data_IF_590801599891
#
_entry.id   IF_590801599891
#
_cell.length_a   1.000
_cell.length_b   1.000
_cell.length_c   1.000
_cell.angle_alpha   90.00
_cell.angle_beta   90.00
_cell.angle_gamma   90.00
#
_symmetry.space_group_name_H-M   'P 1'
#
loop_
_entity.id
_entity.type
_entity.pdbx_description
1 polymer ?
#
# COMPACT_ATOMS: atom_id res chain seq x y z
N UNK A 1 8.30 -20.37 -22.02
CA UNK A 1 7.64 -19.20 -22.18
C UNK A 1 7.58 -17.84 -21.65
N UNK A 2 7.94 -17.12 -22.33
CA UNK A 2 8.61 -15.42 -22.01
C UNK A 2 7.61 -14.74 -22.01
N UNK A 3 7.81 -14.59 -20.89
CA UNK A 3 6.73 -12.99 -19.89
C UNK A 3 6.83 -11.49 -20.32
N UNK A 4 6.71 -10.96 -21.46
CA UNK A 4 7.01 -9.93 -22.22
C UNK A 4 5.97 -9.15 -20.89
N UNK A 5 6.51 -8.49 -20.06
CA UNK A 5 5.24 -8.09 -19.01
C UNK A 5 5.77 -6.49 -18.78
N UNK A 6 4.56 -5.40 -19.01
CA UNK A 6 4.49 -4.14 -19.18
C UNK A 6 4.24 -3.64 -17.70
N UNK A 7 4.89 -2.50 -17.24
CA UNK A 7 4.07 -1.61 -15.69
C UNK A 7 3.62 -0.88 -16.49
N UNK A 8 2.68 -0.60 -15.69
CA UNK A 8 1.65 0.52 -16.44
C UNK A 8 1.74 1.65 -15.49
N UNK A 9 0.61 2.81 -15.46
CA UNK A 9 0.78 3.91 -14.63
C UNK A 9 -0.07 3.18 -12.92
N UNK A 10 0.19 3.11 -11.45
CA UNK A 10 -0.35 2.72 -10.20
C UNK A 10 0.15 3.23 -9.43
N UNK A 11 -0.22 3.34 -7.86
CA UNK A 11 0.34 3.94 -6.64
C UNK A 11 1.24 3.48 -6.12
N UNK A 12 2.10 3.65 -5.89
CA UNK A 12 2.96 3.17 -4.61
C UNK A 12 4.06 2.20 -5.67
N UNK A 13 5.14 1.40 -5.11
CA UNK A 13 6.50 0.75 -5.80
C UNK A 13 6.21 -0.43 -5.83
N UNK A 14 4.99 -1.14 -6.23
CA UNK A 14 5.19 -2.28 -6.70
C UNK A 14 5.80 -2.64 -7.95
N UNK A 15 5.03 -2.03 -8.78
CA UNK A 15 5.43 -2.02 -10.10
C UNK A 15 7.10 -1.89 -10.84
N UNK A 16 8.18 -1.37 -9.85
CA UNK A 16 9.37 -0.70 -9.53
C UNK A 16 10.02 -2.17 -9.72
N UNK A 17 9.33 -2.86 -8.42
CA UNK A 17 10.24 -4.41 -8.55
C UNK A 17 9.80 -5.22 -9.41
N UNK A 18 8.79 -5.27 -9.84
CA UNK A 18 8.59 -6.25 -11.46
C UNK A 18 9.51 -5.45 -12.49
N UNK A 19 9.46 -4.44 -12.84
CA UNK A 19 10.71 -3.79 -13.73
C UNK A 19 12.37 -4.62 -13.34
N UNK A 20 12.41 -3.91 -12.40
CA UNK A 20 13.61 -4.81 -11.73
C UNK A 20 14.05 -6.71 -11.77
N UNK A 21 13.42 -7.24 -11.83
CA UNK A 21 13.26 -8.65 -11.58
C UNK A 21 13.28 -8.92 -13.44
N UNK A 22 12.14 -8.22 -13.97
CA UNK A 22 12.02 -8.53 -15.87
C UNK A 22 13.58 -8.29 -16.45
N UNK A 23 13.76 -7.24 -16.28
CA UNK A 23 15.02 -6.69 -16.61
C UNK A 23 16.51 -7.85 -16.22
N UNK A 24 16.60 -7.76 -14.87
CA UNK A 24 17.14 -9.12 -14.83
C UNK A 24 17.28 -10.39 -15.56
N UNK A 25 15.98 -10.50 -15.59
CA UNK A 25 15.82 -12.05 -16.50
C UNK A 25 16.02 -11.94 -18.03
N UNK A 26 17.11 -10.48 -18.59
CA UNK A 26 16.61 -10.07 -19.46
C UNK A 26 15.52 -9.81 -20.66
N UNK A 27 14.28 -9.53 -19.85
CA UNK A 27 13.18 -8.94 -20.66
C UNK A 27 13.31 -7.36 -20.59
N UNK A 28 12.21 -6.82 -21.77
CA UNK A 28 12.24 -5.50 -22.12
C UNK A 28 11.81 -4.43 -21.21
N UNK A 29 12.26 -3.59 -20.50
CA UNK A 29 11.14 -2.82 -19.63
C UNK A 29 10.96 -1.30 -20.03
N UNK A 30 9.45 -0.86 -20.10
CA UNK A 30 9.12 0.10 -20.69
C UNK A 30 8.40 1.10 -19.26
N UNK A 31 8.41 2.34 -19.21
CA UNK A 31 7.66 2.93 -18.56
C UNK A 31 6.95 4.12 -18.81
N UNK A 32 5.90 4.62 -18.47
CA UNK A 32 5.14 6.00 -18.79
C UNK A 32 5.84 6.91 -18.64
N UNK A 33 6.01 7.96 -19.91
CA UNK A 33 6.69 9.15 -19.26
C UNK A 33 6.31 9.82 -18.81
N UNK A 34 6.85 10.32 -17.20
CA UNK A 34 6.47 10.64 -16.59
C UNK A 34 5.76 12.37 -16.58
N UNK A 35 6.36 12.98 -17.32
CA UNK A 35 5.83 14.40 -17.98
C UNK A 35 4.20 14.07 -18.64
N UNK A 36 3.43 12.71 -19.15
CA UNK A 36 2.53 12.35 -19.46
C UNK A 36 1.82 11.41 -18.19
N UNK A 37 2.41 11.42 -17.16
CA UNK A 37 1.95 10.89 -15.94
C UNK A 37 0.93 12.06 -15.03
N UNK A 38 -0.55 10.85 -14.78
CA UNK A 38 -1.31 11.62 -14.23
C UNK A 38 -0.97 11.76 -12.31
N UNK A 39 0.06 10.24 -12.29
CA UNK A 39 0.96 10.42 -11.27
C UNK A 39 1.74 10.12 -11.36
N UNK A 40 3.17 11.05 -11.11
CA UNK A 40 4.37 10.57 -11.37
C UNK A 40 5.83 10.18 -10.69
N UNK A 41 4.90 9.61 -9.49
CA UNK A 41 5.67 9.09 -8.70
C UNK A 41 6.43 8.12 -8.72
N UNK A 42 5.22 7.09 -9.46
CA UNK A 42 5.80 5.44 -10.13
C UNK A 42 6.78 5.65 -11.07
N UNK A 43 6.53 6.44 -12.17
CA UNK A 43 7.24 6.18 -13.01
C UNK A 43 8.61 6.84 -13.19
N UNK A 44 9.07 7.72 -12.45
CA UNK A 44 10.26 8.57 -11.48
C UNK A 44 11.33 7.34 -10.69
N UNK A 45 10.31 6.53 -9.79
CA UNK A 45 11.07 5.70 -9.10
C UNK A 45 11.29 4.22 -9.48
N UNK A 46 11.08 4.35 -11.30
CA UNK A 46 11.21 2.97 -11.95
C UNK A 46 12.32 3.29 -12.58
N UNK A 47 12.99 4.74 -12.82
CA UNK A 47 13.76 4.86 -13.82
C UNK A 47 15.02 5.62 -12.89
N UNK A 48 14.63 5.11 -11.76
CA UNK A 48 15.99 5.92 -10.66
C UNK A 48 16.75 4.37 -10.48
N UNK A 49 15.86 3.40 -10.26
CA UNK A 49 15.92 2.05 -9.88
C UNK A 49 16.41 1.07 -10.99
N UNK A 50 15.69 1.10 -11.98
CA UNK A 50 15.65 0.20 -13.12
C UNK A 50 16.37 0.47 -14.29
N UNK A 51 17.10 0.25 -14.71
CA UNK A 51 17.63 0.33 -16.34
C UNK A 51 16.36 0.06 -17.28
N UNK A 52 15.70 1.21 -17.45
CA UNK A 52 13.99 1.05 -18.58
C UNK A 52 14.94 1.04 -19.72
N UNK A 53 14.74 0.37 -20.80
CA UNK A 53 14.51 0.67 -21.97
C UNK A 53 13.73 1.43 -23.26
N UNK A 54 12.45 1.37 -22.73
CA UNK A 54 11.55 2.44 -23.20
C UNK A 54 10.92 3.42 -22.15
N UNK A 55 10.61 4.55 -22.54
CA UNK A 55 10.09 5.84 -21.83
C UNK A 55 9.22 6.33 -23.26
N UNK A 56 7.71 6.48 -22.90
CA UNK A 56 6.99 6.26 -23.19
C UNK A 56 5.50 7.25 -22.97
N UNK A 57 4.98 8.08 -23.41
CA UNK A 57 3.63 8.90 -23.60
C UNK A 57 2.90 7.14 -23.17
N UNK A 58 1.45 7.75 -22.89
CA UNK A 58 0.20 6.40 -22.68
C UNK A 58 -0.29 6.01 -24.01
N UNK A 59 -0.19 7.12 -24.54
CA UNK A 59 -1.01 7.19 -26.16
C UNK A 59 0.05 6.01 -26.91
N UNK A 60 1.04 6.14 -26.28
CA UNK A 60 1.80 5.69 -27.81
C UNK A 60 2.35 4.17 -27.34
N UNK A 61 2.23 3.89 -25.58
CA UNK A 61 2.66 2.41 -25.11
C UNK A 61 1.92 0.92 -26.17
N UNK A 62 0.52 1.43 -25.92
CA UNK A 62 -0.29 0.36 -26.90
C UNK A 62 0.61 -0.26 -28.25
N UNK A 63 0.84 0.37 -28.60
CA UNK A 63 1.86 0.32 -30.76
C UNK A 63 2.69 -0.49 -30.33
N UNK A 64 3.65 0.29 -29.28
CA UNK A 64 5.17 0.20 -29.11
C UNK A 64 5.27 -1.50 -28.55
N UNK A 65 3.85 -1.95 -27.50
CA UNK A 65 3.84 -3.35 -26.96
C UNK A 65 3.67 -4.25 -28.00
N UNK A 66 3.09 -3.95 -28.77
CA UNK A 66 2.21 -4.69 -30.49
C UNK A 66 3.24 -4.87 -31.50
N UNK A 67 4.34 -3.77 -31.20
CA UNK A 67 5.74 -3.49 -31.92
C UNK A 67 6.88 -5.01 -31.19
N UNK A 68 6.82 -4.53 -30.14
CA UNK A 68 7.71 -5.69 -29.86
C UNK A 68 7.69 -6.95 -29.61
N UNK A 69 5.80 -7.63 -29.23
CA UNK A 69 5.26 -8.61 -29.41
C UNK A 69 5.87 -9.25 -31.08
N UNK A 70 6.24 -8.73 -32.02
CA UNK A 70 6.35 -8.87 -32.99
C UNK A 70 7.75 -9.11 -33.63
N UNK A 71 8.82 -8.77 -33.15
CA UNK A 71 9.95 -8.96 -33.34
C UNK A 71 10.67 -9.91 -32.59
N UNK A 72 11.86 -10.66 -33.14
CA UNK A 72 12.60 -11.83 -32.76
C UNK A 72 13.40 -11.53 -31.58
N UNK A 73 13.18 -12.44 -30.70
CA UNK A 73 13.67 -12.75 -29.28
C UNK A 73 15.34 -12.96 -29.41
N UNK A 74 16.32 -11.99 -28.90
CA UNK A 74 17.05 -12.53 -28.32
C UNK A 74 17.14 -12.95 -27.11
N UNK A 75 17.44 -14.46 -26.65
CA UNK A 75 18.13 -14.83 -25.59
C UNK A 75 19.68 -14.32 -24.90
N UNK A 76 19.80 -13.48 -24.10
CA UNK A 76 20.62 -13.66 -23.17
C UNK A 76 19.86 -14.11 -21.92
N UNK A 77 20.67 -15.64 -21.54
CA UNK A 77 20.95 -15.96 -20.23
C UNK A 77 22.36 -15.52 -19.45
N UNK A 78 22.13 -14.98 -18.02
CA UNK A 78 23.12 -14.71 -17.50
C UNK A 78 23.13 -15.71 -16.56
N UNK A 79 24.28 -15.93 -15.84
CA UNK A 79 24.04 -16.98 -14.62
C UNK A 79 24.18 -15.77 -13.30
N UNK A 80 22.96 -16.50 -12.59
CA UNK A 80 21.90 -15.84 -11.44
C UNK A 80 20.79 -15.74 -11.74
N UNK A 81 19.94 -16.43 -12.70
CA UNK A 81 19.18 -15.85 -13.20
C UNK A 81 17.90 -17.32 -12.75
N UNK A 82 18.72 -18.45 -12.16
CA UNK A 82 17.86 -19.78 -11.56
C UNK A 82 17.44 -19.69 -10.41
N UNK A 83 17.63 -18.90 -9.48
CA UNK A 83 17.31 -18.34 -8.13
C UNK A 83 16.02 -17.18 -8.34
N UNK A 84 16.35 -16.56 -9.30
CA UNK A 84 15.30 -15.39 -9.29
C UNK A 84 13.88 -15.46 -10.34
N UNK A 85 14.42 -16.93 -11.85
CA UNK A 85 13.42 -17.37 -11.81
C UNK A 85 12.26 -18.27 -11.04
N UNK A 86 13.31 -18.79 -10.03
CA UNK A 86 12.43 -19.83 -9.45
C UNK A 86 11.58 -18.55 -8.30
N UNK A 87 12.40 -17.74 -7.48
CA UNK A 87 11.49 -16.73 -7.23
C UNK A 87 10.15 -15.96 -7.60
N UNK A 88 10.45 -15.68 -8.87
CA UNK A 88 9.40 -15.11 -10.22
C UNK A 88 8.15 -16.10 -10.49
N UNK A 89 8.62 -17.26 -10.16
CA UNK A 89 7.37 -18.39 -10.87
C UNK A 89 6.77 -18.82 -9.62
N UNK A 90 7.77 -18.41 -8.29
CA UNK A 90 6.80 -18.64 -7.35
C UNK A 90 6.06 -17.16 -6.93
N UNK A 91 6.07 -15.65 -7.28
CA UNK A 91 5.52 -14.58 -7.35
C UNK A 91 4.56 -14.75 -8.10
N UNK A 92 4.52 -15.24 -9.42
CA UNK A 92 3.82 -15.43 -10.61
C UNK A 92 2.47 -16.43 -10.04
N UNK A 93 3.17 -17.25 -9.77
CA UNK A 93 2.16 -18.84 -8.89
C UNK A 93 0.89 -18.07 -8.13
N UNK A 94 1.51 -17.49 -6.85
CA UNK A 94 0.73 -16.62 -5.66
C UNK A 94 0.44 -15.88 -6.32
N UNK A 95 0.47 -14.86 -7.27
CA UNK A 95 -0.75 -14.06 -8.22
C UNK A 95 -1.67 -14.20 -8.57
N UNK A 96 -1.47 -15.90 -9.62
CA UNK A 96 -1.97 -16.71 -10.37
C UNK A 96 -3.03 -17.39 -9.28
N UNK A 97 -2.79 -18.08 -8.31
CA UNK A 97 -3.44 -19.08 -7.55
C UNK A 97 -4.08 -18.68 -6.15
N UNK A 98 -3.79 -17.37 -5.40
CA UNK A 98 -4.34 -17.06 -4.26
C UNK A 98 -3.81 -17.92 -3.41
N UNK A 99 -3.17 -19.05 -3.16
CA UNK A 99 -3.00 -19.72 -2.26
C UNK A 99 -1.13 -19.51 -1.51
N UNK A 100 -0.63 -18.45 -1.43
CA UNK A 100 0.59 -18.21 -0.96
C UNK A 100 1.02 -19.10 0.13
N UNK A 101 0.36 -19.49 0.88
CA UNK A 101 0.80 -20.07 2.36
C UNK A 101 1.15 -21.45 1.83
N UNK A 102 -0.13 -22.13 1.45
CA UNK A 102 0.89 -23.34 0.78
C UNK A 102 2.13 -23.33 -0.26
N UNK A 103 2.50 -22.71 -0.37
CA UNK A 103 3.85 -22.43 -1.35
C UNK A 103 4.65 -22.02 -0.59
N UNK A 104 4.60 -21.62 0.50
CA UNK A 104 6.27 -21.93 1.01
C UNK A 104 6.41 -20.38 1.63
N UNK A 105 5.53 -19.23 0.83
CA UNK A 105 6.03 -17.76 0.96
C UNK A 105 6.56 -17.67 2.31
N UNK A 106 6.50 -18.24 4.05
CA UNK A 106 6.90 -17.90 5.02
C UNK A 106 8.23 -18.43 5.19
N UNK A 107 8.63 -19.09 3.94
CA UNK A 107 10.39 -19.68 4.27
C UNK A 107 10.96 -19.30 3.69
N UNK A 108 10.80 -17.71 2.44
CA UNK A 108 11.43 -17.09 1.84
C UNK A 108 12.18 -15.94 2.83
N UNK A 109 12.37 -15.66 4.01
CA UNK A 109 12.92 -14.91 4.68
C UNK A 109 12.28 -14.89 6.35
N UNK A 110 13.46 -13.75 6.76
CA UNK A 110 13.12 -13.94 8.63
C UNK A 110 11.69 -13.27 9.15
N UNK A 111 11.39 -13.61 9.87
CA UNK A 111 9.78 -13.00 10.53
C UNK A 111 10.74 -12.09 10.90
N UNK A 112 9.22 -11.15 11.33
CA UNK A 112 9.21 -9.18 11.88
C UNK A 112 8.53 -9.22 12.90
N UNK A 113 8.70 -8.55 13.38
CA UNK A 113 7.10 -8.12 14.69
C UNK A 113 6.24 -7.25 13.78
N UNK A 114 6.35 -6.96 12.75
CA UNK A 114 5.56 -6.10 11.72
C UNK A 114 4.21 -7.10 11.60
N UNK A 115 2.82 -6.69 11.38
CA UNK A 115 1.75 -7.20 10.76
C UNK A 115 1.78 -6.61 9.13
N UNK A 116 0.95 -7.28 8.26
CA UNK A 116 0.32 -6.64 7.32
C UNK A 116 -0.72 -5.94 7.44
N UNK A 117 -0.42 -4.43 6.85
CA UNK A 117 -1.67 -3.43 7.09
C UNK A 117 -3.10 -4.07 6.64
N UNK A 118 -3.32 -5.06 5.31
CA UNK A 118 -4.26 -5.37 5.22
C UNK A 118 -5.08 -6.73 5.53
N UNK A 119 -4.27 -7.57 6.03
CA UNK A 119 -4.71 -8.73 6.53
C UNK A 119 -4.55 -9.35 8.04
N UNK A 120 -3.76 -8.32 8.76
CA UNK A 120 -2.95 -8.52 9.50
C UNK A 120 -2.24 -9.89 10.42
N UNK A 121 -1.63 -10.37 9.36
CA UNK A 121 -1.17 -11.55 9.14
C UNK A 121 0.56 -10.90 9.93
N UNK A 122 1.54 -11.68 10.05
CA UNK A 122 3.08 -11.28 10.19
C UNK A 122 3.25 -11.45 8.89
N UNK A 123 4.64 -10.72 9.07
CA UNK A 123 5.55 -10.22 7.89
C UNK A 123 6.51 -11.04 8.04
N UNK A 124 7.05 -11.42 7.20
CA UNK A 124 8.57 -12.05 6.65
C UNK A 124 8.83 -10.87 5.87
N UNK A 125 10.14 -10.97 5.97
CA UNK A 125 11.51 -10.00 5.78
C UNK A 125 12.21 -10.66 4.37
N UNK A 126 12.04 -10.37 3.48
CA UNK A 126 12.86 -10.80 2.20
C UNK A 126 13.76 -9.96 1.85
N UNK A 127 15.07 -10.47 1.41
CA UNK A 127 16.34 -9.20 0.79
C UNK A 127 16.17 -9.38 -0.73
N UNK A 128 16.19 -8.40 -1.30
CA UNK A 128 16.72 -8.23 -2.74
C UNK A 128 17.99 -7.81 -3.16
N UNK A 129 18.79 -8.31 -3.22
CA UNK A 129 20.02 -7.31 -3.71
C UNK A 129 20.31 -6.32 -2.75
N UNK A 130 20.37 -4.98 -2.48
CA UNK A 130 20.43 -3.96 -1.56
C UNK A 130 18.97 -3.55 -0.78
N UNK A 131 17.86 -4.03 -1.68
CA UNK A 131 16.42 -3.51 -1.28
C UNK A 131 15.90 -4.91 0.03
N UNK A 132 14.72 -4.26 0.09
CA UNK A 132 14.13 -5.44 1.66
C UNK A 132 12.70 -4.82 1.38
N UNK A 133 11.99 -6.06 1.42
CA UNK A 133 10.52 -6.32 1.10
C UNK A 133 10.06 -6.69 2.18
N UNK A 134 8.96 -6.76 2.33
CA UNK A 134 7.90 -7.32 2.95
C UNK A 134 7.27 -8.50 2.39
N UNK A 135 6.10 -9.63 3.19
CA UNK A 135 5.53 -10.54 2.26
C UNK A 135 4.55 -10.93 3.70
N UNK A 136 3.52 -10.87 3.21
CA UNK A 136 2.65 -11.78 4.60
C UNK A 136 2.25 -13.28 3.96
N UNK A 137 1.76 -14.46 5.13
CA UNK A 137 1.67 -15.76 4.57
C UNK A 137 0.18 -15.43 3.20
N UNK A 138 -0.70 -14.53 3.37
CA UNK A 138 -1.72 -14.73 2.20
C UNK A 138 -0.89 -13.74 1.11
N UNK A 139 0.08 -13.37 0.76
CA UNK A 139 0.35 -12.76 -0.57
C UNK A 139 1.07 -11.69 -0.66
N UNK A 140 0.34 -10.61 0.02
CA UNK A 140 0.36 -9.41 0.10
C UNK A 140 2.23 -8.94 0.27
N UNK A 141 2.62 -8.50 -0.96
CA UNK A 141 3.72 -8.10 -0.77
C UNK A 141 4.37 -6.41 -0.72
N UNK A 142 4.77 -6.16 -0.05
CA UNK A 142 4.95 -4.31 0.43
C UNK A 142 6.56 -3.61 0.76
N UNK A 143 6.79 -2.76 0.38
CA UNK A 143 7.94 -1.90 0.35
C UNK A 143 8.10 -1.55 1.66
N UNK A 144 9.38 -1.13 2.37
CA UNK A 144 9.13 -0.48 3.77
C UNK A 144 8.68 0.59 3.49
N UNK A 145 8.25 1.45 2.08
CA UNK A 145 7.67 2.83 2.22
C UNK A 145 6.02 2.51 2.23
N UNK A 146 5.45 1.48 1.37
CA UNK A 146 3.87 0.83 1.28
C UNK A 146 3.50 0.37 2.58
N UNK A 147 4.69 0.02 3.41
CA UNK A 147 4.32 -0.49 4.49
C UNK A 147 3.67 0.32 6.03
N UNK A 148 4.68 1.46 5.75
CA UNK A 148 4.79 2.60 6.81
C UNK A 148 3.24 3.39 6.44
N UNK A 149 3.30 3.77 4.90
CA UNK A 149 2.21 4.19 4.82
C UNK A 149 0.84 3.30 5.37
N UNK A 150 0.47 1.97 4.70
CA UNK A 150 -0.41 1.47 5.23
C UNK A 150 -0.55 1.34 6.97
N UNK A 151 0.77 1.26 7.16
CA UNK A 151 0.23 1.55 8.87
C UNK A 151 -0.16 2.88 9.78
N UNK A 152 0.11 3.41 9.13
CA UNK A 152 -0.52 5.27 8.77
C UNK A 152 -1.41 5.37 8.89
N UNK A 153 -2.30 5.09 7.39
CA UNK A 153 -3.41 5.18 7.06
C UNK A 153 -4.35 4.28 8.17
N UNK A 154 -4.02 3.29 8.58
CA UNK A 154 -5.02 2.50 9.59
C UNK A 154 -4.71 3.09 10.39
N UNK A 155 -4.01 3.78 11.07
CA UNK A 155 -4.39 4.85 12.11
C UNK A 155 -5.31 5.92 12.16
N UNK A 156 -5.51 6.41 11.08
CA UNK A 156 -6.37 7.59 10.70
C UNK A 156 -7.78 7.17 10.29
N UNK A 157 -8.06 5.99 9.98
CA UNK A 157 -8.77 5.22 10.05
C UNK A 157 -9.67 4.63 11.01
N UNK A 158 -8.58 3.86 12.53
CA UNK A 158 -9.20 3.73 13.55
C UNK A 158 -9.37 5.16 14.37
N UNK A 159 -8.73 6.58 13.88
CA UNK A 159 -9.82 7.45 14.78
C UNK A 159 -10.90 8.17 14.21
N UNK A 160 -10.88 7.77 12.98
CA UNK A 160 -12.40 8.11 12.62
C UNK A 160 -13.40 6.88 12.83
N UNK A 161 -13.06 5.86 13.23
CA UNK A 161 -14.21 4.58 13.88
C UNK A 161 -13.96 5.17 15.28
N UNK A 162 -13.30 6.16 15.80
CA UNK A 162 -13.59 6.40 17.42
C UNK A 162 -13.88 7.60 17.59
N UNK A 163 -14.20 8.63 16.79
CA UNK A 163 -14.77 10.02 16.53
C UNK A 163 -15.96 9.43 16.02
N UNK A 164 -16.70 8.84 15.62
CA UNK A 164 -18.26 8.01 15.12
C UNK A 164 -18.39 7.63 16.06
N UNK A 165 -18.29 6.75 17.05
CA UNK A 165 -18.64 5.88 18.46
C UNK A 165 -18.39 6.98 19.16
N UNK A 166 -17.65 7.49 19.67
CA UNK A 166 -18.44 8.91 20.49
C UNK A 166 -19.30 9.63 19.82
N UNK A 167 -19.89 9.94 18.47
CA UNK A 167 -20.94 10.98 18.55
C UNK A 167 -22.35 9.99 18.52
N UNK A 168 -21.81 8.87 18.22
CA UNK A 168 -23.29 8.20 18.28
C UNK A 168 -23.87 7.52 20.10
N UNK A 169 -22.58 7.53 20.55
CA UNK A 169 -22.40 7.65 22.09
C UNK A 169 -23.60 8.69 22.94
N UNK A 170 -22.71 10.18 21.99
CA UNK A 170 -23.65 11.25 22.59
C UNK A 170 -25.45 11.53 22.21
N UNK A 171 -25.29 11.26 20.84
CA UNK A 171 -26.75 11.01 20.48
C UNK A 171 -27.22 10.03 21.33
N UNK A 172 -27.23 8.51 21.44
CA UNK A 172 -27.94 8.06 22.34
C UNK A 172 -28.19 8.65 23.60
N UNK A 173 -26.86 8.94 24.40
CA UNK A 173 -26.92 9.59 25.60
C UNK A 173 -28.63 11.06 26.15
N UNK A 174 -27.67 11.76 25.06
CA UNK A 174 -29.21 12.67 24.41
C UNK A 174 -30.36 12.19 24.61
N UNK A 175 -30.90 11.07 23.67
CA UNK A 175 -32.11 10.72 23.36
C UNK A 175 -32.62 10.24 24.79
N UNK A 176 -31.61 8.94 25.39
CA UNK A 176 -31.96 8.84 26.42
C UNK A 176 -32.29 9.96 28.07
N UNK A 177 -31.69 10.48 27.88
CA UNK A 177 -31.63 12.24 28.76
C UNK A 177 -33.16 13.00 28.72
N UNK A 178 -33.30 13.00 27.22
CA UNK A 178 -34.46 13.80 27.05
C UNK A 178 -36.08 12.60 27.24
N UNK A 179 -35.63 11.10 27.23
CA UNK A 179 -36.87 10.04 27.65
C UNK A 179 -36.95 10.33 29.02
N UNK A 180 -35.88 10.27 30.08
CA UNK A 180 -36.00 10.45 31.27
C UNK A 180 -36.66 12.02 31.81
N UNK A 181 -36.29 12.45 30.96
CA UNK A 181 -37.20 14.29 31.64
C UNK A 181 -38.57 14.34 31.47
N UNK A 182 -38.94 13.49 30.17
CA UNK A 182 -40.09 13.65 29.36
C UNK A 182 -41.14 12.60 30.65
N UNK A 183 -40.26 11.84 31.41
CA UNK A 183 -41.14 11.00 32.44
C UNK A 183 -40.42 11.69 33.86
N UNK A 184 -40.32 12.78 34.58
CA UNK A 184 -40.34 13.19 35.43
C UNK A 184 -38.72 13.24 35.83
N UNK A 185 -37.80 12.64 35.36
CA UNK A 185 -36.69 11.59 36.30
C UNK A 185 -35.39 12.76 35.88
N UNK A 186 -35.59 14.09 36.58
CA UNK A 186 -34.85 14.61 35.99
C UNK A 186 -33.28 15.18 36.40
N UNK A 187 -33.22 14.37 37.80
CA UNK A 187 -31.91 14.07 38.33
C UNK A 187 -30.83 13.34 37.69
N UNK A 188 -31.82 11.92 37.11
CA UNK A 188 -31.47 11.17 36.46
C UNK A 188 -30.41 11.60 35.13
N UNK A 189 -31.96 12.06 34.11
CA UNK A 189 -31.73 12.75 32.99
C UNK A 189 -30.06 13.86 32.75
N UNK A 190 -29.92 14.60 33.91
CA UNK A 190 -29.00 15.26 33.73
C UNK A 190 -27.24 14.61 33.77
N UNK A 191 -27.88 13.30 33.89
CA UNK A 191 -26.48 12.53 34.13
C UNK A 191 -26.10 12.31 32.89
N UNK A 192 -27.33 11.80 32.11
CA UNK A 192 -26.73 11.65 30.66
C UNK A 192 -26.63 12.75 29.84
N UNK A 193 -27.20 14.24 29.71
CA UNK A 193 -26.63 15.05 29.23
C UNK A 193 -25.41 15.01 30.01
N UNK A 194 -25.09 15.32 30.65
CA UNK A 194 -23.42 15.35 31.36
C UNK A 194 -22.07 14.38 30.86
N UNK A 195 -23.05 12.96 30.67
CA UNK A 195 -22.07 12.20 29.64
C UNK A 195 -21.90 12.42 28.39
N UNK A 196 -23.21 12.57 27.50
CA UNK A 196 -23.63 13.02 25.98
C UNK A 196 -22.50 14.35 25.46
N UNK A 197 -22.35 15.34 26.73
CA UNK A 197 -21.47 16.65 26.64
C UNK A 197 -20.01 16.10 26.71
N UNK A 198 -19.54 15.05 27.61
CA UNK A 198 -18.52 14.74 27.60
C UNK A 198 -17.92 13.81 26.28
N UNK A 199 -19.02 13.13 25.91
CA UNK A 199 -18.68 12.52 24.58
C UNK A 199 -18.58 13.26 23.55
N UNK A 200 -19.07 14.35 23.08
CA UNK A 200 -19.27 15.33 22.15
C UNK A 200 -17.75 16.00 22.43
N UNK A 201 -16.99 16.21 23.42
CA UNK A 201 -16.08 16.69 23.58
C UNK A 201 -14.90 15.84 23.25
N UNK A 202 -14.79 14.69 23.41
CA UNK A 202 -14.04 13.93 23.01
C UNK A 202 -13.83 13.44 21.55
N UNK A 203 -14.90 13.64 21.42
CA UNK A 203 -15.44 13.45 19.54
C UNK A 203 -14.34 14.88 19.05
N UNK A 204 -15.30 15.92 19.11
CA UNK A 204 -14.45 17.71 18.73
C UNK A 204 -12.32 17.07 18.82
N UNK A 205 -11.56 15.95 20.05
CA UNK A 205 -10.58 16.25 19.86
C UNK A 205 -10.08 14.96 19.22
N UNK A 206 -10.77 14.19 19.52
CA UNK A 206 -10.43 13.68 17.87
C UNK A 206 -10.20 13.48 16.85
N UNK A 207 -11.07 14.65 16.35
CA UNK A 207 -11.33 14.85 14.67
C UNK A 207 -10.78 15.92 14.69
N UNK A 208 -10.11 16.43 15.66
CA UNK A 208 -8.67 17.81 15.83
C UNK A 208 -7.73 16.54 15.27
N UNK A 209 -7.03 15.80 15.83
CA UNK A 209 -6.35 14.89 15.40
C UNK A 209 -6.36 14.19 14.28
N UNK A 210 -7.67 13.83 13.89
CA UNK A 210 -8.05 13.71 12.36
C UNK A 210 -7.20 14.85 11.06
N UNK A 211 -7.65 16.08 11.89
CA UNK A 211 -7.63 16.92 10.44
C UNK A 211 -6.43 18.06 10.88
N UNK A 212 -5.74 17.32 11.87
CA UNK A 212 -4.37 18.51 12.41
C UNK A 212 -3.13 17.77 12.03
N UNK A 213 -3.16 16.52 11.95
CA UNK A 213 -1.67 15.76 12.02
C UNK A 213 -1.34 15.56 10.14
N UNK A 214 -0.77 16.69 9.83
CA UNK A 214 0.28 16.89 8.54
C UNK A 214 1.34 16.51 8.93
N UNK A 215 2.29 15.90 10.14
CA UNK A 215 3.63 15.19 10.45
C UNK A 215 3.34 13.28 10.11
N UNK A 216 1.81 12.87 10.20
CA UNK A 216 2.00 11.82 10.04
C UNK A 216 0.94 11.37 8.85
N UNK A 217 0.53 12.27 8.58
CA UNK A 217 0.11 12.60 7.21
C UNK A 217 0.34 11.65 5.99
N UNK A 218 -0.57 10.97 5.33
CA UNK A 218 -0.11 10.24 4.78
C UNK A 218 0.27 10.67 3.30
N UNK A 219 -0.03 11.33 2.60
CA UNK A 219 0.36 12.75 1.92
C UNK A 219 1.84 13.33 2.01
N UNK A 220 1.69 13.66 3.23
CA UNK A 220 3.64 14.47 4.08
C UNK A 220 4.35 13.44 3.74
N UNK A 221 3.93 12.26 4.41
CA UNK A 221 5.38 11.05 4.43
C UNK A 221 5.70 10.81 2.99
N UNK A 222 4.69 10.63 1.64
CA UNK A 222 4.88 10.54 0.53
C UNK A 222 5.79 11.87 -0.18
N UNK A 223 5.65 12.74 0.36
CA UNK A 223 6.06 13.91 0.10
C UNK A 223 7.91 14.14 0.60
N UNK A 224 8.16 13.91 1.51
CA UNK A 224 9.24 13.52 2.78
C UNK A 224 10.28 12.23 1.92
N UNK A 225 9.16 11.11 1.80
CA UNK A 225 9.92 9.97 1.36
C UNK A 225 10.39 10.16 -0.45
N UNK A 226 9.45 11.60 -0.95
CA UNK A 226 10.58 11.66 -2.39
C UNK A 226 11.56 12.55 -1.92
N UNK A 227 11.27 13.62 -1.14
CA UNK A 227 11.97 14.51 -0.98
C UNK A 227 13.66 14.13 -0.69
N UNK A 228 13.14 13.08 0.23
CA UNK A 228 15.27 12.86 0.74
C UNK A 228 16.00 11.69 -0.10
N UNK A 229 15.42 11.57 -1.78
CA UNK A 229 16.02 11.02 -2.60
C UNK A 229 16.64 12.22 -3.34
N UNK A 230 16.64 13.48 -3.51
CA UNK A 230 17.32 14.52 -4.18
C UNK A 230 18.88 14.53 -3.43
#
# INVERSE_FOLDING_TARGET
>A
MFSNRVVLSGALDDGTSGLWSIKRLGGVTMVQDPADAQFDSMPVSALEQVEIDHIVPAGEMGRLISTLLAGPTAATSRQGDEQVRERLALETSISADGDAFAKGVTDLGDYTPFTCPECEGVLIRVKEGKNVRFRCHTGHGLSREALLYGVVEKVEMRYWDVMRSLEEAAMLLEEMGHTLDDNGQSRAAARFRDNASQAARQSRQVRDLVLGDDALGSDTLMEEAALRRS
#
